data_IF_995193564257
#
_entry.id   IF_995193564257
#
_cell.length_a   1.000
_cell.length_b   1.000
_cell.length_c   1.000
_cell.angle_alpha   90.00
_cell.angle_beta   90.00
_cell.angle_gamma   90.00
#
_symmetry.space_group_name_H-M   'P 1'
#
loop_
_entity.id
_entity.type
_entity.pdbx_description
1 polymer ?
#
# COMPACT_ATOMS: atom_id res chain seq x y z
N UNK A 1 -20.15 6.11 -0.53
CA UNK A 1 -19.27 5.87 0.21
C UNK A 1 -18.89 5.26 0.89
N UNK A 2 -18.65 4.17 0.86
CA UNK A 2 -19.18 2.93 1.88
C UNK A 2 -18.26 2.51 3.41
N UNK A 3 -17.04 3.45 3.08
CA UNK A 3 -16.47 3.27 4.26
C UNK A 3 -16.29 5.31 5.24
N UNK A 4 -16.89 6.15 4.45
CA UNK A 4 -16.89 7.21 5.53
C UNK A 4 -17.51 6.78 6.95
N UNK A 5 -19.11 6.29 6.72
CA UNK A 5 -19.51 5.68 8.13
C UNK A 5 -19.00 4.96 9.34
N UNK A 6 -17.55 3.82 8.94
CA UNK A 6 -17.27 3.21 9.92
C UNK A 6 -16.53 4.14 10.51
N UNK A 7 -15.89 5.00 10.34
CA UNK A 7 -14.98 6.11 10.85
C UNK A 7 -15.39 7.02 12.07
N UNK A 8 -14.87 6.51 13.29
CA UNK A 8 -15.39 7.13 14.53
C UNK A 8 -15.42 8.51 14.45
N UNK A 9 -16.29 9.01 15.56
CA UNK A 9 -16.07 10.01 16.19
C UNK A 9 -14.30 10.73 16.15
N UNK A 10 -14.04 11.82 15.61
CA UNK A 10 -12.67 12.43 15.57
C UNK A 10 -11.52 11.81 15.12
N UNK A 11 -11.89 10.70 14.16
CA UNK A 11 -11.76 9.59 13.02
C UNK A 11 -10.75 10.30 12.02
N UNK A 12 -9.95 9.46 11.48
CA UNK A 12 -9.02 9.75 10.21
C UNK A 12 -9.43 8.84 9.15
N UNK A 13 -9.60 9.30 7.52
CA UNK A 13 -9.27 8.47 6.53
C UNK A 13 -8.31 8.87 5.68
N UNK A 14 -7.45 8.28 6.09
CA UNK A 14 -6.06 8.42 4.57
C UNK A 14 -6.27 7.62 3.68
N UNK A 15 -5.72 8.16 2.43
CA UNK A 15 -5.96 7.84 0.92
C UNK A 15 -3.79 7.20 0.96
N UNK A 16 -3.73 5.89 0.52
CA UNK A 16 -2.51 5.59 0.29
C UNK A 16 -2.39 5.12 -1.00
N UNK A 17 -3.62 4.89 -2.03
CA UNK A 17 -3.58 4.57 -3.10
C UNK A 17 -3.78 5.78 -4.08
N UNK A 18 -3.53 5.69 -5.43
CA UNK A 18 -4.03 6.78 -6.62
C UNK A 18 -4.97 5.55 -6.79
N UNK A 19 -5.89 6.39 -6.32
CA UNK A 19 -7.54 5.77 -6.50
C UNK A 19 -8.09 6.72 -7.99
N UNK A 20 -8.60 7.02 -9.26
CA UNK A 20 -9.14 7.13 -10.08
C UNK A 20 -10.48 8.34 -9.07
N UNK A 21 -11.08 9.40 -9.78
CA UNK A 21 -12.17 10.16 -8.99
C UNK A 21 -13.13 8.88 -8.55
N UNK A 22 -13.46 8.61 -7.06
CA UNK A 22 -14.21 7.73 -6.23
C UNK A 22 -15.37 7.47 -6.62
N UNK A 23 -16.23 8.95 -7.28
CA UNK A 23 -17.01 9.28 -7.13
C UNK A 23 -17.82 9.45 -8.63
N UNK A 24 -18.85 9.38 -9.05
CA UNK A 24 -20.24 10.48 -9.67
C UNK A 24 -21.09 11.49 -8.58
N UNK A 25 -20.65 10.97 -7.25
CA UNK A 25 -21.96 11.09 -6.00
C UNK A 25 -21.64 12.40 -4.44
N UNK A 26 -20.17 13.12 -5.01
CA UNK A 26 -20.09 14.01 -3.89
C UNK A 26 -19.25 12.96 -2.79
N UNK A 27 -18.26 14.35 -1.94
CA UNK A 27 -17.60 13.63 -0.21
C UNK A 27 -19.49 14.06 0.08
N UNK A 28 -19.74 13.22 1.16
CA UNK A 28 -20.24 13.73 1.73
C UNK A 28 -19.93 14.66 3.36
N UNK A 29 -20.06 16.14 3.04
CA UNK A 29 -19.63 16.98 3.57
C UNK A 29 -20.31 17.40 5.30
N UNK A 30 -21.58 16.22 5.37
CA UNK A 30 -22.50 16.19 6.31
C UNK A 30 -21.93 15.46 7.34
N UNK A 31 -21.51 14.48 6.85
CA UNK A 31 -20.87 12.84 7.69
C UNK A 31 -20.17 13.21 8.33
N UNK A 32 -18.79 14.19 7.37
CA UNK A 32 -17.61 14.65 8.22
C UNK A 32 -17.69 15.93 9.29
N UNK A 33 -19.07 16.59 8.90
CA UNK A 33 -18.78 17.71 9.62
C UNK A 33 -19.12 17.17 11.16
N UNK A 34 -20.32 16.16 10.99
CA UNK A 34 -21.04 15.35 12.35
C UNK A 34 -20.51 14.79 12.80
N UNK A 35 -18.92 13.90 12.49
CA UNK A 35 -18.08 12.80 13.34
C UNK A 35 -16.98 13.67 13.32
N UNK A 36 -16.88 15.36 13.21
CA UNK A 36 -15.27 15.70 12.88
C UNK A 36 -14.17 15.10 12.26
N UNK A 37 -14.31 14.28 11.03
CA UNK A 37 -13.34 13.15 10.52
C UNK A 37 -12.55 14.19 9.84
N UNK A 38 -11.11 13.94 10.14
CA UNK A 38 -10.08 14.13 8.91
C UNK A 38 -10.04 13.31 7.70
N UNK A 39 -9.69 14.14 6.37
CA UNK A 39 -9.40 13.18 5.13
C UNK A 39 -8.21 13.87 4.78
N UNK A 40 -6.86 12.76 4.66
CA UNK A 40 -5.79 12.55 4.15
C UNK A 40 -5.05 11.92 2.82
N UNK A 41 -4.62 12.39 2.19
CA UNK A 41 -3.30 11.49 1.35
C UNK A 41 -2.48 11.57 1.96
N UNK A 42 -1.70 10.31 1.52
CA UNK A 42 0.07 10.25 1.75
C UNK A 42 0.85 8.88 0.71
N UNK A 43 1.50 9.83 0.09
CA UNK A 43 2.60 8.63 -0.88
C UNK A 43 3.37 7.56 -0.39
N UNK A 44 4.54 8.63 0.34
CA UNK A 44 5.70 8.08 0.80
C UNK A 44 6.05 9.10 1.85
N UNK A 45 6.53 8.03 2.83
CA UNK A 45 7.74 9.02 4.14
C UNK A 45 9.40 9.53 3.41
N UNK A 46 9.24 10.05 4.45
CA UNK A 46 11.38 10.49 4.24
C UNK A 46 11.80 9.81 4.63
N UNK A 47 12.91 9.83 4.27
CA UNK A 47 14.35 8.74 4.99
C UNK A 47 14.53 8.88 6.33
N UNK A 48 14.21 9.61 7.48
CA UNK A 48 14.41 9.36 8.41
C UNK A 48 12.97 8.58 8.89
N UNK A 49 11.81 8.98 8.32
CA UNK A 49 10.43 8.44 8.96
C UNK A 49 10.84 7.08 8.11
N UNK A 50 11.25 6.53 6.73
CA UNK A 50 11.25 5.20 6.54
C UNK A 50 12.68 4.26 7.61
N UNK A 51 13.65 5.12 8.19
CA UNK A 51 14.50 4.47 9.07
C UNK A 51 13.68 4.13 10.32
N UNK A 52 13.06 4.98 10.88
CA UNK A 52 12.12 5.02 11.94
C UNK A 52 11.16 3.42 12.01
N UNK A 53 10.22 3.23 10.65
CA UNK A 53 9.82 2.04 10.04
C UNK A 53 10.74 0.67 9.79
N UNK A 54 11.30 1.03 9.51
CA UNK A 54 12.22 -0.32 9.49
C UNK A 54 12.80 -0.71 10.82
N UNK A 55 13.08 0.27 11.82
CA UNK A 55 13.65 0.11 13.37
C UNK A 55 12.43 -0.83 13.78
N UNK A 56 10.95 -0.07 13.82
CA UNK A 56 9.74 -0.22 13.97
C UNK A 56 9.44 -1.97 13.97
N UNK A 57 9.72 -2.61 12.43
CA UNK A 57 9.52 -3.23 12.13
C UNK A 57 10.42 -4.53 12.74
N UNK A 58 11.74 -4.06 13.05
CA UNK A 58 12.59 -5.35 13.39
C UNK A 58 12.50 -5.54 14.47
N UNK A 59 12.13 -4.71 15.41
CA UNK A 59 11.86 -4.92 17.25
C UNK A 59 10.60 -5.48 17.21
N UNK A 60 9.78 -5.44 15.96
CA UNK A 60 7.96 -6.36 16.67
C UNK A 60 8.20 -7.67 15.35
N UNK A 61 9.18 -8.12 14.90
CA UNK A 61 9.62 -9.13 14.08
C UNK A 61 8.28 -9.09 12.74
N UNK A 62 7.94 -7.56 12.23
CA UNK A 62 6.91 -7.16 11.51
C UNK A 62 8.16 -7.51 9.79
N UNK A 63 7.84 -8.38 9.10
CA UNK A 63 7.86 -8.80 7.62
C UNK A 63 6.56 -9.03 6.38
N UNK A 64 7.04 -8.67 5.38
CA UNK A 64 6.08 -8.95 4.50
C UNK A 64 5.99 -10.37 4.39
N UNK A 65 4.69 -10.56 3.77
CA UNK A 65 4.71 -11.94 3.02
C UNK A 65 5.17 -12.09 1.30
N UNK A 66 6.15 -12.59 1.41
CA UNK A 66 6.48 -12.86 -0.28
C UNK A 66 7.23 -13.98 -0.80
N UNK A 67 6.85 -14.05 -2.18
CA UNK A 67 7.70 -15.04 -2.84
C UNK A 67 8.41 -14.35 -4.02
N UNK A 68 9.64 -15.37 -3.51
CA UNK A 68 10.79 -15.14 -3.69
C UNK A 68 11.05 -15.56 -5.34
N UNK A 69 11.50 -15.02 -6.35
CA UNK A 69 11.48 -15.40 -7.29
C UNK A 69 13.16 -15.13 -8.24
N UNK A 70 13.71 -16.11 -9.19
CA UNK A 70 14.69 -15.86 -10.11
C UNK A 70 13.85 -14.61 -11.23
N UNK A 71 15.07 -13.76 -11.53
CA UNK A 71 14.81 -12.77 -13.01
C UNK A 71 13.51 -13.17 -14.06
N UNK A 72 14.19 -14.37 -14.65
CA UNK A 72 14.01 -15.10 -15.52
C UNK A 72 12.60 -15.20 -15.51
N UNK A 73 11.63 -15.26 -14.29
CA UNK A 73 10.21 -15.37 -13.93
C UNK A 73 9.65 -13.92 -14.20
N UNK A 74 10.85 -13.00 -14.31
CA UNK A 74 10.04 -11.40 -14.38
C UNK A 74 8.34 -11.12 -14.74
N UNK A 75 8.33 -11.74 -16.05
CA UNK A 75 7.12 -11.46 -16.85
C UNK A 75 5.96 -12.14 -16.55
N UNK A 76 5.88 -13.62 -15.67
CA UNK A 76 4.97 -14.36 -15.57
C UNK A 76 4.64 -13.76 -14.02
N UNK A 77 5.80 -13.40 -13.07
CA UNK A 77 5.30 -12.60 -12.18
C UNK A 77 4.28 -11.57 -12.34
N UNK A 78 4.85 -10.54 -13.14
CA UNK A 78 3.99 -9.76 -13.89
C UNK A 78 2.21 -9.82 -14.71
N UNK A 79 2.10 -10.92 -15.13
CA UNK A 79 0.91 -11.20 -15.56
C UNK A 79 0.22 -11.76 -14.97
N UNK A 80 0.99 -12.23 -13.78
CA UNK A 80 0.01 -12.99 -12.12
C UNK A 80 -0.35 -11.81 -11.40
N UNK A 81 0.28 -11.12 -11.31
CA UNK A 81 -0.01 -9.52 -10.63
C UNK A 81 -0.92 -8.84 -10.94
N UNK A 82 -0.92 -8.61 -12.59
CA UNK A 82 -2.34 -7.98 -13.52
C UNK A 82 -3.57 -9.28 -12.79
N UNK A 83 -3.43 -10.25 -13.27
CA UNK A 83 -4.73 -11.25 -13.08
C UNK A 83 -5.24 -11.25 -11.49
N UNK A 84 -4.59 -10.44 -10.83
CA UNK A 84 -4.68 -11.03 -9.19
C UNK A 84 -4.50 -12.39 -8.52
N UNK A 85 -3.70 -13.08 -9.50
CA UNK A 85 -3.47 -14.24 -9.06
C UNK A 85 -1.98 -14.60 -8.28
N UNK A 86 -1.97 -13.83 -6.94
CA UNK A 86 -0.31 -13.39 -6.29
C UNK A 86 -1.32 -13.34 -4.74
N UNK A 87 -0.28 -14.01 -3.70
CA UNK A 87 0.05 -13.42 -2.46
C UNK A 87 0.72 -12.63 -1.68
N UNK A 88 0.02 -11.49 -1.89
CA UNK A 88 0.74 -10.24 -0.94
C UNK A 88 1.71 -9.88 -2.30
N UNK A 89 3.49 -10.27 -2.18
CA UNK A 89 4.52 -9.55 -2.72
C UNK A 89 5.02 -10.62 -3.68
N UNK A 90 5.88 -9.67 -4.66
CA UNK A 90 7.04 -10.69 -5.23
C UNK A 90 7.94 -10.39 -4.84
N UNK A 91 9.31 -10.75 -4.65
CA UNK A 91 10.79 -10.17 -4.47
C UNK A 91 11.39 -10.76 -5.14
N UNK A 92 12.24 -10.22 -6.47
CA UNK A 92 13.29 -10.81 -7.62
C UNK A 92 14.32 -11.03 -6.30
N UNK A 93 15.27 -12.14 -6.79
CA UNK A 93 16.47 -12.44 -6.33
C UNK A 93 17.78 -12.20 -7.29
N UNK A 94 17.84 -10.38 -7.22
CA UNK A 94 19.08 -10.01 -7.66
C UNK A 94 20.39 -10.84 -8.35
N UNK A 95 20.87 -11.50 -7.03
CA UNK A 95 22.18 -13.11 -7.69
C UNK A 95 21.60 -13.95 -8.91
N UNK A 96 20.38 -14.28 -9.27
CA UNK A 96 20.26 -14.75 -10.44
C UNK A 96 20.04 -14.04 -11.90
N UNK A 97 20.78 -13.05 -11.58
CA UNK A 97 20.69 -11.92 -12.43
C UNK A 97 21.93 -11.77 -13.47
N UNK A 98 21.71 -12.84 -14.55
CA UNK A 98 23.32 -13.00 -15.65
C UNK A 98 24.30 -11.51 -15.66
N UNK A 99 25.32 -11.80 -14.77
CA UNK A 99 26.02 -10.49 -15.53
C UNK A 99 26.71 -10.61 -16.57
N UNK A 100 26.23 -9.84 -17.72
CA UNK A 100 27.19 -9.80 -18.73
C UNK A 100 28.08 -9.12 -18.23
N UNK A 101 29.62 -10.18 -18.82
CA UNK A 101 31.30 -9.54 -18.32
C UNK A 101 31.22 -8.72 -19.43
#
# INVERSE_FOLDING_TARGET
>A
MTYLSLVKHDGRLVSVGMLEPIHEGGIDFSTISLQRISIAGSMIGSIAETQDVLDFCAEHGISADVEVIPIDRINEAFDAIVAKDIEFRYVIDISTLDHPE
#
